data_IF_773339811326
#
_entry.id   IF_773339811326
#
_cell.length_a   1.000
_cell.length_b   1.000
_cell.length_c   1.000
_cell.angle_alpha   90.00
_cell.angle_beta   90.00
_cell.angle_gamma   90.00
#
_symmetry.space_group_name_H-M   'P 1'
#
loop_
_entity.id
_entity.type
_entity.pdbx_description
1 polymer ?
#
# COMPACT_ATOMS: atom_id res chain seq x y z
N UNK A 1 -4.40 10.22 -16.58
CA UNK A 1 -3.59 10.85 -15.61
C UNK A 1 -4.83 10.72 -14.23
N UNK A 2 -4.22 10.69 -13.00
CA UNK A 2 -4.87 10.23 -12.16
C UNK A 2 -4.46 11.73 -11.59
N UNK A 3 -5.01 11.95 -9.97
CA UNK A 3 -4.70 13.04 -9.48
C UNK A 3 -4.91 12.48 -7.92
N UNK A 4 -3.98 12.79 -6.73
CA UNK A 4 -3.91 12.46 -5.38
C UNK A 4 -5.25 13.13 -4.61
N UNK A 5 -6.04 12.18 -4.14
CA UNK A 5 -7.50 12.83 -3.40
C UNK A 5 -6.27 13.99 -2.44
N UNK A 6 -6.07 13.09 -1.50
CA UNK A 6 -5.49 13.92 -0.17
C UNK A 6 -4.79 15.33 -1.08
N UNK A 7 -4.00 15.86 -1.69
CA UNK A 7 -2.86 16.57 -2.29
C UNK A 7 -3.27 17.31 -3.09
N UNK A 8 -3.88 16.58 -4.00
CA UNK A 8 -4.33 17.48 -5.17
C UNK A 8 -3.06 17.36 -6.30
N UNK A 9 -2.38 16.50 -6.56
CA UNK A 9 -0.92 16.77 -7.39
C UNK A 9 -1.31 15.46 -8.18
N UNK A 10 -1.28 15.75 -9.89
CA UNK A 10 -1.17 14.39 -10.28
C UNK A 10 0.00 13.40 -10.26
N UNK A 11 -0.11 12.58 -10.65
CA UNK A 11 0.16 11.24 -10.60
C UNK A 11 0.16 9.87 -11.71
N UNK A 12 0.81 9.14 -11.52
CA UNK A 12 0.63 8.04 -12.53
C UNK A 12 -0.19 7.28 -12.80
N UNK A 13 -1.38 6.82 -14.24
CA UNK A 13 -2.22 5.25 -13.60
C UNK A 13 -1.29 4.40 -13.18
N UNK A 14 -1.53 4.20 -11.86
CA UNK A 14 -1.08 2.62 -11.84
C UNK A 14 -0.36 2.78 -10.62
N UNK A 15 -0.07 3.76 -10.15
CA UNK A 15 0.97 3.63 -8.76
C UNK A 15 0.02 3.49 -7.53
N UNK A 16 0.39 2.72 -7.05
CA UNK A 16 0.10 2.22 -5.55
C UNK A 16 -0.19 3.42 -4.05
N UNK A 17 0.44 4.09 -4.23
CA UNK A 17 0.62 5.18 -3.07
C UNK A 17 1.84 6.74 -4.30
N UNK A 18 1.12 7.76 -3.62
CA UNK A 18 0.94 8.77 -3.89
C UNK A 18 2.82 9.16 -3.62
N UNK A 19 3.49 10.03 -5.00
CA UNK A 19 5.21 9.58 -4.98
C UNK A 19 5.40 11.12 -3.90
N UNK A 20 4.44 11.90 -3.87
CA UNK A 20 4.79 13.06 -3.12
C UNK A 20 4.01 13.46 -1.81
N UNK A 21 3.00 12.54 -1.09
CA UNK A 21 2.55 12.04 0.22
C UNK A 21 2.48 11.03 0.75
N UNK A 22 3.09 10.01 0.19
CA UNK A 22 2.72 8.69 0.47
C UNK A 22 1.14 7.98 0.71
N UNK A 23 0.40 8.83 0.16
CA UNK A 23 -1.29 8.29 0.53
C UNK A 23 -1.44 7.04 -0.54
N UNK A 24 -2.48 6.64 0.13
CA UNK A 24 -2.48 4.82 -0.77
C UNK A 24 -3.62 6.01 -2.07
N UNK A 25 -3.29 5.17 -3.31
CA UNK A 25 -4.13 5.41 -4.41
C UNK A 25 -5.03 4.89 -4.72
N UNK A 26 -6.28 4.58 -3.87
CA UNK A 26 -7.53 3.49 -4.21
C UNK A 26 -7.27 2.16 -4.65
N UNK A 27 -6.22 2.28 -4.96
CA UNK A 27 -5.92 0.29 -5.80
C UNK A 27 -5.22 -0.37 -4.82
N UNK A 28 -6.16 -0.83 -4.49
CA UNK A 28 -6.18 -2.08 -3.37
C UNK A 28 -5.53 -3.25 -4.36
N UNK A 29 -4.62 -3.14 -4.45
CA UNK A 29 -3.41 -4.46 -5.01
C UNK A 29 -2.68 -4.76 -3.50
N UNK A 30 -3.38 -6.36 -3.85
CA UNK A 30 -3.09 -6.69 -2.06
C UNK A 30 -1.89 -6.66 -1.39
N UNK A 31 -1.01 -6.85 -0.44
CA UNK A 31 -0.27 -6.71 0.46
C UNK A 31 0.78 -7.24 0.22
N UNK A 32 1.78 -6.00 -0.50
CA UNK A 32 3.10 -6.29 -0.85
C UNK A 32 3.81 -6.83 0.46
N UNK A 33 3.71 -7.26 1.25
CA UNK A 33 4.10 -7.19 2.48
C UNK A 33 3.69 -8.17 3.32
N UNK A 34 2.98 -9.48 3.27
CA UNK A 34 2.36 -10.38 4.16
C UNK A 34 3.55 -11.61 4.13
N UNK A 35 4.95 -11.01 4.13
CA UNK A 35 6.57 -12.03 4.58
C UNK A 35 6.23 -11.40 6.71
N UNK A 36 5.59 -12.46 7.63
CA UNK A 36 5.48 -11.69 8.83
C UNK A 36 4.57 -12.11 9.75
N UNK A 37 3.68 -13.37 9.21
CA UNK A 37 2.76 -14.31 10.22
C UNK A 37 3.83 -15.08 10.74
N UNK A 38 4.27 -14.95 11.69
CA UNK A 38 5.39 -15.72 12.25
C UNK A 38 4.18 -15.59 14.01
N UNK A 39 3.16 -16.30 13.79
CA UNK A 39 2.26 -16.55 14.77
C UNK A 39 2.84 -17.86 15.65
N UNK A 40 3.17 -17.33 16.65
CA UNK A 40 3.59 -18.81 17.76
C UNK A 40 2.91 -19.35 17.95
N UNK A 41 2.03 -20.37 17.50
CA UNK A 41 1.60 -21.45 17.39
C UNK A 41 2.14 -22.27 17.26
N UNK A 42 3.15 -22.24 16.98
CA UNK A 42 4.24 -23.89 16.59
C UNK A 42 4.84 -24.02 17.70
N UNK A 43 5.10 -23.26 18.82
CA UNK A 43 5.64 -23.27 20.29
C UNK A 43 5.04 -24.39 21.12
N UNK A 44 4.60 -25.63 20.86
CA UNK A 44 4.19 -26.33 21.53
C UNK A 44 5.42 -27.17 22.25
N UNK A 45 5.91 -26.59 23.25
CA UNK A 45 6.35 -27.71 24.46
C UNK A 45 7.01 -26.45 24.96
#
# INVERSE_FOLDING_TARGET
MAFCRKCGKEIADGDRFCPYCGDATGVQQGPASAAGDWNQAEMMR
#
